data_IF_845509603767
#
_entry.id   IF_845509603767
#
_cell.length_a   1.000
_cell.length_b   1.000
_cell.length_c   1.000
_cell.angle_alpha   90.00
_cell.angle_beta   90.00
_cell.angle_gamma   90.00
#
_symmetry.space_group_name_H-M   'P 1'
#
loop_
_entity.id
_entity.type
_entity.pdbx_description
1 polymer ?
#
# COMPACT_ATOMS: atom_id res chain seq x y z
N UNK A 1 -8.39 -2.06 -1.14
CA UNK A 1 -8.93 -1.25 0.16
C UNK A 1 -8.84 0.16 -0.39
N UNK A 2 -8.34 0.66 -0.69
CA UNK A 2 -8.32 2.33 -0.38
C UNK A 2 -9.36 2.78 -1.89
N UNK A 3 -9.38 2.35 -2.83
CA UNK A 3 -10.29 2.19 -4.04
C UNK A 3 -11.56 2.36 -3.42
N UNK A 4 -12.25 1.35 -2.78
CA UNK A 4 -13.52 1.17 -1.88
C UNK A 4 -13.71 1.96 -0.40
N UNK A 5 -12.76 2.24 0.17
CA UNK A 5 -12.65 3.59 1.24
C UNK A 5 -13.07 4.47 0.11
N UNK A 6 -12.46 4.99 -0.59
CA UNK A 6 -13.05 6.57 -1.86
C UNK A 6 -14.57 6.65 -2.13
N UNK A 7 -14.49 5.14 -2.46
CA UNK A 7 -16.13 5.16 -3.10
C UNK A 7 -17.12 5.25 -1.77
N UNK A 8 -16.86 4.60 -0.55
CA UNK A 8 -17.67 4.83 0.77
C UNK A 8 -17.38 6.30 1.13
N UNK A 9 -16.26 6.67 1.09
CA UNK A 9 -16.28 8.18 1.83
C UNK A 9 -17.03 8.89 0.39
N UNK A 10 -17.11 9.02 -0.53
CA UNK A 10 -17.32 9.99 -1.77
C UNK A 10 -19.13 9.66 -1.33
N UNK A 11 -19.82 8.67 -1.82
CA UNK A 11 -21.41 7.96 -1.18
C UNK A 11 -21.60 9.02 0.27
N UNK A 12 -20.74 8.90 1.10
CA UNK A 12 -20.95 9.49 2.79
C UNK A 12 -21.10 10.95 2.55
N UNK A 13 -20.47 11.35 2.05
CA UNK A 13 -20.08 13.04 1.75
C UNK A 13 -21.35 13.44 0.45
N UNK A 14 -21.65 12.78 0.04
CA UNK A 14 -22.77 12.59 -1.10
C UNK A 14 -24.55 13.08 -0.33
N UNK A 15 -24.52 12.12 0.43
CA UNK A 15 -25.78 11.75 1.53
C UNK A 15 -25.62 12.92 2.13
N UNK A 16 -24.64 13.21 3.63
CA UNK A 16 -24.38 14.00 4.08
C UNK A 16 -25.14 15.57 3.31
N UNK A 17 -24.54 16.20 2.15
CA UNK A 17 -25.25 16.81 1.25
C UNK A 17 -26.49 16.78 1.37
N UNK A 18 -27.26 15.87 0.89
CA UNK A 18 -28.47 15.58 0.65
C UNK A 18 -29.25 15.81 2.13
N UNK A 19 -29.19 15.52 3.02
CA UNK A 19 -28.95 15.98 4.02
C UNK A 19 -29.23 16.20 5.19
N UNK A 20 -28.24 17.57 4.86
CA UNK A 20 -28.33 18.79 5.12
C UNK A 20 -28.99 19.68 4.20
N UNK A 21 -28.94 19.41 2.81
CA UNK A 21 -30.05 20.41 1.94
C UNK A 21 -31.54 20.37 2.12
N UNK A 22 -31.99 18.68 2.73
CA UNK A 22 -33.14 18.33 3.10
C UNK A 22 -33.92 18.27 4.40
N UNK A 23 -33.08 17.57 5.04
CA UNK A 23 -33.28 16.98 6.67
C UNK A 23 -33.42 18.43 7.53
N UNK A 24 -32.50 18.76 7.36
CA UNK A 24 -31.76 19.65 7.86
C UNK A 24 -32.13 21.07 8.33
N UNK A 25 -32.91 21.89 7.10
CA UNK A 25 -33.46 22.71 6.54
C UNK A 25 -35.00 22.65 6.65
N UNK A 26 -35.64 21.34 6.81
CA UNK A 26 -36.92 21.13 7.27
C UNK A 26 -36.76 21.41 8.87
N UNK A 27 -35.86 20.90 9.40
CA UNK A 27 -35.77 21.07 11.12
C UNK A 27 -35.64 22.62 11.21
N UNK A 28 -35.14 23.32 10.61
CA UNK A 28 -34.65 24.30 10.81
C UNK A 28 -35.62 25.50 10.47
N UNK A 29 -36.68 25.25 9.67
CA UNK A 29 -37.64 25.77 9.35
C UNK A 29 -39.07 25.37 10.61
N UNK A 30 -38.88 24.51 11.25
CA UNK A 30 -39.65 24.17 11.96
C UNK A 30 -39.30 24.55 13.28
N UNK A 31 -38.09 24.63 13.33
CA UNK A 31 -37.32 25.45 14.77
C UNK A 31 -37.82 26.82 14.91
N UNK A 32 -37.56 27.43 13.53
CA UNK A 32 -38.29 28.75 13.36
C UNK A 32 -39.45 29.14 13.45
N UNK A 33 -41.02 28.31 13.04
CA UNK A 33 -42.01 28.22 13.39
C UNK A 33 -42.18 28.16 14.73
N UNK A 34 -41.36 27.31 15.32
CA UNK A 34 -41.22 27.07 17.04
C UNK A 34 -40.50 28.46 18.06
N UNK A 35 -39.78 29.16 17.32
CA UNK A 35 -38.88 30.27 17.64
C UNK A 35 -40.50 31.42 17.49
N UNK A 36 -41.04 31.60 16.09
CA UNK A 36 -42.32 32.45 15.97
C UNK A 36 -43.06 32.31 17.15
N UNK A 37 -43.53 31.53 17.61
CA UNK A 37 -44.25 30.65 18.71
C UNK A 37 -44.23 31.09 19.43
N UNK A 38 -42.37 31.36 20.54
CA UNK A 38 -42.26 31.85 21.63
C UNK A 38 -41.91 30.40 22.38
N UNK A 39 -41.87 29.28 21.62
CA UNK A 39 -42.19 28.34 22.43
C UNK A 39 -40.50 27.81 23.17
N UNK A 40 -40.52 26.79 24.09
CA UNK A 40 -38.87 26.88 24.71
C UNK A 40 -38.33 25.73 23.61
N UNK A 41 -36.99 26.13 23.28
CA UNK A 41 -36.38 24.91 22.82
C UNK A 41 -36.65 23.54 23.63
N UNK A 42 -36.28 23.34 24.32
CA UNK A 42 -35.83 21.76 25.33
C UNK A 42 -37.38 21.18 25.41
N UNK A 43 -38.34 22.00 25.76
CA UNK A 43 -39.49 22.03 26.08
C UNK A 43 -40.49 22.18 25.43
N UNK A 44 -40.99 21.79 24.15
CA UNK A 44 -41.75 22.34 23.18
C UNK A 44 -43.12 22.71 23.64
N UNK A 45 -43.95 22.45 24.91
CA UNK A 45 -45.25 22.96 25.37
C UNK A 45 -45.27 24.37 26.46
N UNK A 46 -44.11 24.58 26.96
CA UNK A 46 -43.86 25.43 27.69
C UNK A 46 -43.98 26.94 26.30
N UNK A 47 -44.86 28.14 26.70
CA UNK A 47 -44.41 29.11 26.01
C UNK A 47 -44.02 30.44 26.90
N UNK A 48 -43.20 30.88 26.33
CA UNK A 48 -42.67 32.34 26.67
C UNK A 48 -43.62 32.74 26.67
N UNK A 49 -43.89 34.09 27.46
CA UNK A 49 -44.57 35.59 27.55
C UNK A 49 -43.64 35.96 26.17
N UNK A 50 -44.40 36.72 25.67
CA UNK A 50 -43.71 38.13 24.47
C UNK A 50 -42.85 38.98 24.93
N UNK A 51 -41.40 38.82 24.90
CA UNK A 51 -40.47 39.43 25.18
C UNK A 51 -40.31 40.70 24.43
N UNK A 52 -40.63 41.63 25.72
CA UNK A 52 -40.46 43.20 25.03
C UNK A 52 -39.52 43.25 24.10
N UNK A 53 -39.89 44.31 23.17
CA UNK A 53 -39.24 44.56 21.60
C UNK A 53 -37.63 45.08 22.28
N UNK A 54 -37.13 44.53 22.77
CA UNK A 54 -35.47 44.96 23.29
C UNK A 54 -35.12 44.92 21.97
N UNK A 55 -34.68 46.16 20.95
CA UNK A 55 -34.05 46.51 20.25
C UNK A 55 -32.40 46.70 20.23
N UNK A 56 -32.29 45.72 21.43
CA UNK A 56 -30.98 45.51 21.59
C UNK A 56 -30.48 44.31 20.57
N UNK A 57 -30.09 44.74 19.34
CA UNK A 57 -29.19 43.88 18.74
C UNK A 57 -28.01 42.92 19.67
N UNK A 58 -28.51 41.91 19.79
CA UNK A 58 -27.48 41.09 20.77
C UNK A 58 -26.53 40.67 19.73
N UNK A 59 -25.40 41.84 19.82
CA UNK A 59 -24.41 40.77 18.50
C UNK A 59 -24.17 40.20 19.02
N UNK A 60 -24.18 39.18 17.58
CA UNK A 60 -23.10 37.52 18.10
C UNK A 60 -21.68 37.61 19.00
N UNK A 61 -21.60 37.59 20.32
CA UNK A 61 -20.43 37.76 20.91
C UNK A 61 -19.26 37.10 20.21
N UNK A 62 -18.59 36.28 19.12
CA UNK A 62 -17.91 36.30 18.48
C UNK A 62 -17.46 36.91 17.32
N UNK A 63 -18.88 38.39 17.10
CA UNK A 63 -18.40 38.92 15.89
C UNK A 63 -17.53 40.03 15.89
N UNK A 64 -17.71 40.68 17.23
CA UNK A 64 -16.66 41.63 17.43
C UNK A 64 -15.46 41.84 17.30
N UNK A 65 -15.06 40.46 18.55
CA UNK A 65 -13.99 40.01 18.54
C UNK A 65 -13.34 39.38 17.33
N UNK A 66 -13.71 38.76 16.46
CA UNK A 66 -13.69 37.99 14.78
C UNK A 66 -13.12 39.66 13.91
N UNK A 67 -13.91 40.41 13.87
CA UNK A 67 -13.89 41.96 13.40
C UNK A 67 -12.96 42.66 13.90
N UNK A 68 -12.68 42.32 15.58
CA UNK A 68 -11.03 43.18 15.88
C UNK A 68 -9.74 42.75 15.63
N UNK A 69 -10.06 41.33 15.39
CA UNK A 69 -8.68 40.58 15.14
C UNK A 69 -7.98 40.61 13.61
N UNK A 70 -9.25 40.68 12.56
CA UNK A 70 -9.06 40.37 11.35
C UNK A 70 -8.81 42.02 10.23
N UNK A 71 -9.65 42.72 11.21
CA UNK A 71 -9.27 44.27 10.60
C UNK A 71 -8.65 45.50 11.07
N UNK A 72 -7.76 44.83 12.28
CA UNK A 72 -6.93 45.26 13.35
C UNK A 72 -5.46 45.06 13.82
N UNK A 73 -5.73 43.64 13.16
CA UNK A 73 -4.15 42.74 13.54
C UNK A 73 -3.99 42.51 11.86
N UNK A 74 -4.26 41.36 11.16
CA UNK A 74 -3.84 40.53 10.56
C UNK A 74 -4.30 41.68 9.26
N UNK A 75 -5.39 42.61 8.60
CA UNK A 75 -5.31 43.22 7.53
C UNK A 75 -4.58 44.03 7.68
N UNK A 76 -3.47 45.09 8.43
CA UNK A 76 -2.13 45.75 8.45
C UNK A 76 -1.55 45.09 7.29
N UNK A 77 -0.42 46.36 6.81
CA UNK A 77 0.19 45.90 5.81
C UNK A 77 1.28 45.08 6.48
N UNK A 78 2.04 45.51 7.11
CA UNK A 78 3.34 44.55 7.81
C UNK A 78 2.98 43.22 8.52
N UNK A 79 1.90 43.32 9.00
CA UNK A 79 1.64 41.98 9.51
C UNK A 79 1.27 40.88 8.18
N UNK A 80 0.23 41.61 7.16
CA UNK A 80 0.22 40.87 6.16
C UNK A 80 1.47 39.95 5.35
N UNK A 81 2.48 40.98 5.61
CA UNK A 81 4.10 40.72 4.56
C UNK A 81 4.77 39.63 5.71
N UNK A 82 4.29 39.55 6.72
CA UNK A 82 4.99 38.85 7.67
C UNK A 82 4.14 37.35 7.59
N UNK A 83 2.80 37.29 7.06
CA UNK A 83 2.16 36.19 7.23
C UNK A 83 2.36 35.70 5.81
N UNK A 84 2.58 35.73 4.90
CA UNK A 84 2.93 35.21 3.94
C UNK A 84 4.67 34.88 3.75
N UNK A 85 5.36 35.51 4.50
CA UNK A 85 6.79 34.82 4.65
C UNK A 85 6.76 34.10 5.16
N UNK A 86 6.39 33.41 6.75
CA UNK A 86 5.97 32.55 7.75
C UNK A 86 5.58 31.34 6.54
N UNK A 87 4.07 31.64 6.20
CA UNK A 87 3.78 30.52 5.06
C UNK A 87 4.29 30.17 3.84
N UNK A 88 5.31 30.97 3.01
CA UNK A 88 6.45 30.76 2.56
C UNK A 88 7.30 29.96 3.14
N UNK A 89 8.12 30.04 4.37
CA UNK A 89 8.67 29.57 4.78
C UNK A 89 8.68 28.47 5.61
N UNK A 90 7.32 28.15 5.76
CA UNK A 90 6.70 27.03 6.15
C UNK A 90 6.37 25.97 5.36
N UNK A 91 5.73 26.36 3.74
CA UNK A 91 6.23 25.87 2.22
C UNK A 91 7.24 25.19 2.04
N UNK A 92 8.48 26.23 2.34
CA UNK A 92 9.42 25.70 2.00
C UNK A 92 10.18 24.43 2.96
N UNK A 93 9.91 24.30 4.30
CA UNK A 93 10.37 23.14 5.18
C UNK A 93 9.72 22.31 5.17
N UNK A 94 8.28 21.66 4.37
CA UNK A 94 7.62 20.92 3.80
C UNK A 94 8.06 20.20 2.76
N UNK A 95 8.55 20.81 1.91
CA UNK A 95 9.06 20.52 0.33
C UNK A 95 10.67 19.50 0.63
N UNK A 96 11.40 20.68 2.07
CA UNK A 96 12.83 20.05 2.11
C UNK A 96 12.16 18.67 2.93
N UNK A 97 11.26 18.60 4.04
CA UNK A 97 10.39 17.25 4.73
C UNK A 97 10.00 16.21 3.73
N UNK A 98 9.37 16.64 2.60
CA UNK A 98 8.95 15.79 1.18
C UNK A 98 10.14 15.09 1.31
N UNK A 99 11.64 15.66 0.51
CA UNK A 99 12.70 14.76 0.04
C UNK A 99 13.47 14.21 0.45
N UNK A 100 13.02 14.11 1.88
CA UNK A 100 13.34 13.37 3.20
C UNK A 100 12.21 12.06 3.28
N UNK A 101 11.51 12.26 2.80
CA UNK A 101 10.22 11.04 2.75
C UNK A 101 10.78 9.94 2.18
N UNK A 102 11.18 8.64 3.60
CA UNK A 102 11.46 7.12 2.78
C UNK A 102 9.82 7.01 2.93
N UNK A 103 9.96 5.71 2.16
CA UNK A 103 9.01 4.69 2.20
C UNK A 103 9.26 3.36 2.58
N UNK A 104 8.82 3.11 3.90
CA UNK A 104 9.15 2.31 4.28
C UNK A 104 7.41 1.66 4.69
N UNK A 105 7.54 0.52 4.51
CA UNK A 105 6.34 -1.02 4.45
C UNK A 105 6.63 -1.99 5.22
N UNK A 106 6.41 -2.13 6.51
CA UNK A 106 6.56 -2.82 7.55
C UNK A 106 5.70 -3.54 7.36
N UNK A 107 5.16 -5.18 7.29
CA UNK A 107 3.98 -5.81 7.16
C UNK A 107 3.11 -5.98 8.85
N UNK A 108 4.52 -5.55 9.98
CA UNK A 108 4.12 -6.27 11.25
C UNK A 108 3.41 -5.39 11.68
N UNK A 109 3.22 -3.64 11.18
CA UNK A 109 2.36 -2.53 11.49
C UNK A 109 0.78 -3.24 10.92
N UNK A 110 0.74 -4.34 10.71
CA UNK A 110 -0.60 -4.25 10.64
C UNK A 110 -1.01 -5.76 11.90
N UNK A 111 -0.14 -5.79 12.38
CA UNK A 111 -0.38 -6.68 13.61
C UNK A 111 -0.45 -6.64 14.88
N UNK A 112 -1.28 -6.77 15.97
CA UNK A 112 -1.04 -6.62 17.37
C UNK A 112 0.29 -6.87 17.91
N UNK A 113 0.54 -5.82 18.38
CA UNK A 113 2.08 -5.89 19.15
C UNK A 113 2.61 -6.76 20.22
N UNK A 114 1.46 -7.56 20.69
CA UNK A 114 1.50 -8.46 21.72
C UNK A 114 1.47 -9.97 20.97
N UNK A 115 1.21 -10.01 19.45
CA UNK A 115 0.50 -11.17 19.01
C UNK A 115 2.36 -12.05 19.18
N UNK A 116 1.82 -13.44 19.09
CA UNK A 116 2.36 -14.95 19.29
C UNK A 116 3.25 -14.41 17.59
N UNK A 117 2.93 -14.03 17.04
CA UNK A 117 3.15 -13.52 15.32
C UNK A 117 4.77 -12.67 15.10
N UNK A 118 3.84 -11.46 15.79
CA UNK A 118 5.10 -10.35 16.52
C UNK A 118 6.57 -11.12 16.73
N UNK A 119 6.31 -11.91 17.78
CA UNK A 119 7.18 -12.11 18.68
C UNK A 119 8.50 -13.51 17.64
N UNK A 120 7.58 -13.99 17.11
CA UNK A 120 8.06 -14.64 15.62
C UNK A 120 9.34 -14.14 14.69
N UNK A 121 8.17 -13.25 14.31
CA UNK A 121 8.81 -12.43 12.94
C UNK A 121 10.14 -11.59 13.79
N UNK A 122 9.89 -11.05 14.90
CA UNK A 122 11.45 -10.33 15.56
C UNK A 122 11.96 -11.76 16.11
N UNK A 123 12.02 -12.44 16.26
CA UNK A 123 13.13 -13.72 16.89
C UNK A 123 13.65 -14.18 15.34
N UNK A 124 13.00 -13.99 13.99
CA UNK A 124 13.07 -14.89 13.27
C UNK A 124 14.13 -13.47 12.78
N UNK A 125 13.95 -11.83 12.57
CA UNK A 125 14.82 -11.23 11.61
C UNK A 125 15.65 -10.83 12.90
N UNK A 126 15.99 -11.03 13.95
CA UNK A 126 17.31 -11.19 14.94
C UNK A 126 18.03 -12.51 14.19
N UNK A 127 17.42 -13.69 14.08
CA UNK A 127 18.63 -14.66 14.14
C UNK A 127 18.73 -15.27 12.74
N UNK A 128 18.00 -14.81 11.80
CA UNK A 128 17.96 -15.10 10.42
C UNK A 128 17.93 -13.98 9.56
N UNK A 129 18.19 -12.62 9.78
CA UNK A 129 18.03 -11.51 8.94
C UNK A 129 18.56 -11.79 8.27
N UNK A 130 19.73 -12.11 7.61
CA UNK A 130 20.73 -12.59 6.01
C UNK A 130 19.95 -13.76 5.60
N UNK A 131 19.23 -14.11 6.08
CA UNK A 131 18.58 -15.60 5.16
C UNK A 131 18.03 -14.81 3.75
N UNK A 132 17.15 -13.58 3.86
CA UNK A 132 16.64 -13.01 2.81
C UNK A 132 15.12 -14.32 2.63
N UNK A 133 14.34 -13.65 1.30
CA UNK A 133 13.04 -14.99 1.06
C UNK A 133 13.61 -15.44 0.02
N UNK A 134 12.92 -16.56 -0.01
CA UNK A 134 12.75 -17.57 -1.09
C UNK A 134 12.08 -16.87 -2.55
N UNK A 135 12.34 -16.62 -3.95
CA UNK A 135 11.98 -15.94 -4.63
C UNK A 135 12.08 -17.15 -5.75
N UNK A 136 11.13 -17.72 -6.70
CA UNK A 136 11.77 -18.61 -7.49
C UNK A 136 10.89 -18.05 -8.90
N UNK A 137 11.61 -18.39 -9.67
CA UNK A 137 11.82 -17.81 -11.07
C UNK A 137 11.11 -18.74 -12.03
N UNK A 138 9.67 -18.81 -12.40
CA UNK A 138 9.50 -19.85 -13.40
C UNK A 138 9.19 -19.28 -14.69
N UNK A 139 9.86 -20.32 -15.32
CA UNK A 139 9.94 -20.04 -16.92
C UNK A 139 8.42 -20.71 -17.31
N UNK A 140 8.26 -20.08 -18.74
CA UNK A 140 7.19 -20.47 -19.44
C UNK A 140 7.24 -21.26 -20.53
N UNK A 141 6.13 -21.56 -21.20
CA UNK A 141 6.34 -22.04 -22.45
C UNK A 141 7.07 -21.68 -23.31
N UNK A 142 8.40 -22.35 -23.29
CA UNK A 142 9.68 -22.15 -23.92
C UNK A 142 10.11 -23.32 -25.13
N UNK A 143 10.53 -23.12 -26.01
CA UNK A 143 11.62 -24.09 -26.52
C UNK A 143 12.76 -24.36 -25.64
N UNK A 144 12.74 -25.02 -24.75
CA UNK A 144 13.84 -25.25 -24.07
C UNK A 144 15.42 -25.77 -23.98
N UNK A 145 14.99 -26.85 -25.11
CA UNK A 145 16.48 -27.79 -25.96
C UNK A 145 17.15 -26.22 -26.42
N UNK A 146 16.93 -25.31 -27.52
CA UNK A 146 17.04 -24.11 -28.00
C UNK A 146 17.72 -23.58 -27.21
N UNK A 147 17.02 -23.14 -25.92
CA UNK A 147 17.41 -22.01 -24.84
C UNK A 147 17.87 -22.96 -23.59
N UNK A 148 18.64 -23.58 -23.55
CA UNK A 148 19.74 -23.71 -22.65
C UNK A 148 21.03 -23.45 -22.51
N UNK A 149 21.72 -22.47 -23.33
CA UNK A 149 22.46 -21.12 -23.58
C UNK A 149 22.08 -20.31 -22.80
N UNK A 150 20.84 -19.75 -23.13
CA UNK A 150 20.22 -18.44 -22.44
C UNK A 150 19.81 -18.84 -21.17
N UNK A 151 19.15 -20.26 -20.42
CA UNK A 151 19.17 -20.73 -18.86
C UNK A 151 20.61 -20.28 -18.43
N UNK A 152 21.37 -21.09 -18.76
CA UNK A 152 22.98 -21.01 -18.18
C UNK A 152 23.55 -19.84 -18.15
N UNK A 153 23.14 -18.71 -18.99
CA UNK A 153 23.74 -17.54 -18.97
C UNK A 153 22.63 -16.77 -17.90
N UNK A 154 21.40 -16.91 -17.67
CA UNK A 154 20.37 -16.39 -16.93
C UNK A 154 20.86 -17.19 -15.18
N UNK A 155 21.14 -18.28 -14.77
CA UNK A 155 21.85 -19.09 -13.90
C UNK A 155 23.05 -17.88 -13.17
N UNK A 156 23.95 -17.93 -14.23
CA UNK A 156 25.66 -17.46 -13.81
C UNK A 156 25.15 -15.74 -14.04
N UNK A 157 24.16 -15.10 -14.41
CA UNK A 157 24.12 -13.56 -14.07
C UNK A 157 23.81 -13.96 -12.92
N UNK A 158 22.72 -14.22 -11.99
CA UNK A 158 22.06 -14.36 -10.82
C UNK A 158 22.86 -14.86 -9.71
N UNK A 159 23.81 -15.80 -10.43
CA UNK A 159 24.88 -16.46 -9.09
C UNK A 159 26.58 -15.04 -8.83
N UNK A 160 26.25 -14.26 -9.97
CA UNK A 160 27.11 -12.89 -9.93
C UNK A 160 26.77 -12.03 -8.79
N UNK A 161 25.39 -11.70 -8.89
CA UNK A 161 24.63 -10.76 -7.82
C UNK A 161 24.70 -11.00 -6.18
N UNK A 162 26.03 -10.86 -5.72
CA UNK A 162 26.08 -11.14 -4.57
C UNK A 162 25.36 -10.25 -3.38
N UNK A 163 24.78 -8.98 -4.55
CA UNK A 163 24.01 -7.89 -3.21
C UNK A 163 22.53 -8.30 -2.79
N UNK A 164 22.05 -8.70 -3.61
CA UNK A 164 21.00 -9.70 -3.81
C UNK A 164 20.44 -11.02 -3.56
N UNK A 165 21.30 -11.68 -4.39
CA UNK A 165 21.01 -13.49 -4.06
C UNK A 165 22.42 -13.62 -3.15
N UNK A 166 22.17 -14.65 -1.66
CA UNK A 166 22.43 -15.83 -1.17
C UNK A 166 22.60 -16.88 -1.86
N UNK A 167 22.23 -17.92 -2.22
CA UNK A 167 22.25 -18.24 -3.14
C UNK A 167 21.09 -18.68 -4.15
N UNK A 168 21.26 -19.75 -5.05
CA UNK A 168 20.78 -19.93 -6.47
C UNK A 168 20.35 -21.30 -6.64
N UNK A 169 19.21 -22.37 -6.54
CA UNK A 169 19.52 -23.51 -6.50
C UNK A 169 18.58 -23.75 -8.13
N UNK A 170 18.78 -24.58 -9.04
CA UNK A 170 18.45 -24.46 -9.86
C UNK A 170 18.46 -26.24 -10.41
N UNK A 171 17.26 -26.51 -11.40
CA UNK A 171 17.46 -27.66 -11.93
C UNK A 171 18.59 -28.11 -12.92
N UNK A 172 18.83 -26.91 -13.70
CA UNK A 172 19.95 -26.37 -14.71
C UNK A 172 21.00 -27.37 -14.30
N UNK A 173 21.67 -26.65 -13.59
CA UNK A 173 22.99 -27.83 -13.32
C UNK A 173 23.62 -29.07 -12.59
N UNK A 174 22.06 -29.34 -11.86
CA UNK A 174 22.13 -30.39 -11.89
C UNK A 174 21.98 -31.45 -13.31
N UNK A 175 21.09 -31.20 -13.86
CA UNK A 175 20.71 -31.88 -14.98
C UNK A 175 22.17 -31.64 -15.95
N UNK A 176 22.84 -30.79 -16.28
CA UNK A 176 23.93 -30.48 -17.19
C UNK A 176 24.89 -31.36 -16.33
N UNK A 177 25.16 -31.69 -14.68
CA UNK A 177 26.58 -32.95 -13.89
C UNK A 177 25.80 -33.92 -14.52
N UNK A 178 24.42 -34.48 -14.04
CA UNK A 178 24.22 -35.66 -14.25
C UNK A 178 24.50 -36.33 -16.02
N UNK A 179 23.93 -35.27 -17.16
CA UNK A 179 24.39 -35.36 -18.47
C UNK A 179 25.77 -35.63 -18.44
N UNK A 180 27.13 -35.12 -18.14
CA UNK A 180 28.27 -34.95 -18.36
C UNK A 180 28.76 -36.32 -17.87
N UNK A 181 27.74 -36.74 -16.36
CA UNK A 181 28.41 -37.64 -15.27
C UNK A 181 28.41 -39.45 -16.27
N UNK A 182 26.97 -39.44 -16.49
CA UNK A 182 26.16 -40.66 -17.00
C UNK A 182 26.53 -40.47 -18.63
N UNK A 183 26.54 -39.80 -19.39
CA UNK A 183 26.74 -39.58 -20.32
C UNK A 183 27.68 -38.88 -21.33
N UNK A 184 28.61 -38.20 -20.95
CA UNK A 184 29.39 -37.55 -21.46
C UNK A 184 29.36 -36.50 -22.35
N UNK A 185 28.19 -35.80 -22.31
CA UNK A 185 27.51 -34.93 -23.08
C UNK A 185 27.65 -33.66 -22.07
N UNK A 186 28.00 -32.24 -22.47
CA UNK A 186 28.15 -31.23 -22.11
C UNK A 186 27.32 -30.33 -22.73
N UNK A 187 26.46 -29.61 -21.93
CA UNK A 187 25.39 -28.69 -22.68
C UNK A 187 25.92 -27.32 -22.20
N UNK A 188 26.26 -26.07 -22.37
CA UNK A 188 25.50 -25.88 -23.43
C UNK A 188 25.94 -25.79 -24.96
N UNK A 189 27.33 -26.52 -24.87
CA UNK A 189 27.89 -26.65 -26.07
C UNK A 189 27.81 -27.83 -27.16
N UNK A 190 26.69 -28.16 -26.47
CA UNK A 190 25.90 -29.65 -27.32
C UNK A 190 24.53 -29.30 -27.91
N UNK A 191 23.84 -29.22 -28.52
CA UNK A 191 22.97 -29.41 -29.09
C UNK A 191 22.03 -30.44 -29.07
N UNK A 192 20.82 -30.65 -28.11
CA UNK A 192 20.16 -32.00 -28.19
C UNK A 192 18.84 -31.94 -29.14
N UNK A 193 18.31 -32.63 -29.41
CA UNK A 193 17.54 -32.99 -29.92
C UNK A 193 15.94 -32.63 -28.56
N UNK A 194 14.45 -32.53 -29.45
CA UNK A 194 13.80 -32.33 -28.09
C UNK A 194 13.30 -34.01 -27.68
N UNK A 195 13.32 -34.88 -28.37
CA UNK A 195 13.01 -36.41 -28.03
C UNK A 195 14.64 -36.49 -26.80
N UNK A 196 15.80 -36.84 -27.11
CA UNK A 196 16.83 -36.72 -26.17
C UNK A 196 16.67 -35.35 -25.37
N UNK A 197 16.48 -34.56 -25.11
CA UNK A 197 15.98 -33.70 -24.28
C UNK A 197 14.89 -33.48 -23.37
N UNK A 198 13.87 -34.68 -23.70
CA UNK A 198 12.83 -35.37 -23.11
C UNK A 198 13.32 -36.62 -22.16
N UNK A 199 13.91 -37.34 -23.06
CA UNK A 199 14.62 -38.56 -22.81
C UNK A 199 15.67 -38.49 -21.21
N UNK A 200 16.19 -37.81 -21.53
CA UNK A 200 17.22 -37.26 -20.65
C UNK A 200 17.21 -36.56 -19.34
N UNK A 201 16.31 -35.82 -19.42
CA UNK A 201 15.05 -34.87 -18.36
C UNK A 201 14.34 -36.18 -17.60
N UNK A 202 13.79 -37.03 -18.61
CA UNK A 202 12.75 -38.31 -17.63
C UNK A 202 14.17 -38.52 -16.97
N UNK A 203 15.20 -39.21 -17.03
CA UNK A 203 15.76 -39.68 -16.43
C UNK A 203 16.59 -39.11 -15.18
N UNK A 204 16.90 -38.00 -15.69
CA UNK A 204 17.70 -36.98 -14.51
C UNK A 204 16.48 -36.84 -13.54
N UNK A 205 14.67 -36.47 -13.72
CA UNK A 205 14.24 -36.28 -12.61
C UNK A 205 14.02 -37.48 -11.65
N UNK A 206 13.96 -38.59 -12.24
CA UNK A 206 13.75 -39.83 -11.51
C UNK A 206 15.00 -40.42 -11.31
N UNK A 207 16.12 -39.49 -11.39
CA UNK A 207 17.30 -40.08 -10.10
C UNK A 207 17.30 -38.94 -8.71
N UNK A 208 18.40 -39.87 -8.41
CA UNK A 208 18.42 -39.53 -6.69
C UNK A 208 18.95 -37.54 -6.54
N UNK A 209 19.61 -37.63 -7.48
CA UNK A 209 19.62 -35.75 -7.55
C UNK A 209 18.98 -35.21 -8.22
N UNK A 210 18.31 -35.36 -8.89
CA UNK A 210 17.22 -34.54 -10.09
C UNK A 210 15.58 -34.68 -9.03
N UNK A 211 15.41 -35.85 -8.55
CA UNK A 211 14.02 -36.15 -7.55
C UNK A 211 13.38 -35.00 -7.27
N UNK A 212 14.29 -34.01 -6.55
CA UNK A 212 13.97 -32.87 -5.42
C UNK A 212 13.16 -31.72 -6.69
N UNK A 213 13.36 -31.78 -7.84
CA UNK A 213 12.95 -30.94 -8.82
C UNK A 213 11.66 -31.71 -9.66
N UNK A 214 11.05 -32.80 -9.32
CA UNK A 214 9.87 -33.69 -10.31
C UNK A 214 8.90 -32.30 -9.89
N UNK A 215 8.75 -31.81 -8.81
CA UNK A 215 7.25 -30.73 -8.21
C UNK A 215 7.48 -29.46 -9.17
N UNK A 216 8.70 -29.36 -9.73
CA UNK A 216 8.90 -28.10 -10.13
C UNK A 216 8.67 -27.98 -11.70
N UNK A 217 8.48 -29.19 -12.43
CA UNK A 217 7.98 -29.69 -13.83
C UNK A 217 6.74 -29.76 -14.17
N UNK A 218 6.34 -28.82 -14.97
CA UNK A 218 4.94 -29.64 -15.46
C UNK A 218 4.68 -30.22 -16.95
N UNK A 219 4.13 -31.09 -16.46
CA UNK A 219 4.19 -31.68 -18.11
C UNK A 219 2.64 -32.16 -18.66
N UNK A 220 2.66 -31.97 -19.69
CA UNK A 220 1.65 -31.99 -20.39
C UNK A 220 0.88 -33.23 -20.94
N UNK A 221 1.48 -34.62 -20.56
CA UNK A 221 0.80 -35.67 -20.17
C UNK A 221 2.11 -36.63 -19.60
N UNK A 222 1.59 -37.54 -18.74
CA UNK A 222 2.15 -38.71 -17.81
C UNK A 222 3.77 -38.67 -18.31
N UNK A 223 4.99 -38.40 -17.90
CA UNK A 223 5.91 -38.74 -18.78
C UNK A 223 6.23 -40.48 -18.94
#
# INVERSE_FOLDING_TARGET
ALESFCLYAAAGVFFTFIYQATFFVAFLVLDEHRVAKQRNPFLPCVTHEKPVKSHNNVAPCSKPIINFIYSRVILTKPVKILVVLTTLGFAGFCIMGLTMLRQEFDPKWFLPPDSHLVKFLDARDLWYGDSGQEAHVLLGRLNYTAELPHIHNLVRQLRAQRDIVKDVNTWYDGFRKYLNFYFNRDIPHEELSEDDFNFYLGKYLYSPSGGKYQKNFRFAGKL
#
